data_IF_910472522511
#
_entry.id   IF_910472522511
#
_cell.length_a   1.000
_cell.length_b   1.000
_cell.length_c   1.000
_cell.angle_alpha   90.00
_cell.angle_beta   90.00
_cell.angle_gamma   90.00
#
_symmetry.space_group_name_H-M   'P 1'
#
loop_
_entity.id
_entity.type
_entity.pdbx_description
1 polymer ?
#
# COMPACT_ATOMS: atom_id res chain seq x y z
N UNK A 1 -15.79 6.76 -8.83
CA UNK A 1 -14.70 6.91 -9.94
C UNK A 1 -14.50 8.06 -10.51
N UNK A 2 -13.81 8.62 -11.02
CA UNK A 2 -13.18 9.80 -11.91
C UNK A 2 -14.15 10.26 -12.23
N UNK A 3 -15.07 9.37 -12.91
CA UNK A 3 -16.18 10.04 -14.28
C UNK A 3 -17.23 10.74 -13.07
N UNK A 4 -17.34 12.17 -13.56
CA UNK A 4 -18.39 12.53 -12.91
C UNK A 4 -20.35 12.75 -13.64
N UNK A 5 -20.06 11.74 -14.58
CA UNK A 5 -21.24 11.53 -15.35
C UNK A 5 -21.53 9.91 -15.98
N UNK A 6 -21.24 9.13 -15.22
CA UNK A 6 -21.57 7.83 -15.50
C UNK A 6 -22.50 7.55 -16.11
N UNK A 7 -22.17 6.64 -17.31
CA UNK A 7 -23.30 6.26 -18.26
C UNK A 7 -24.25 4.94 -17.15
N UNK A 8 -25.58 4.62 -17.65
CA UNK A 8 -26.25 3.45 -17.17
C UNK A 8 -25.20 1.99 -17.43
N UNK A 9 -25.33 1.07 -16.01
CA UNK A 9 -24.18 0.12 -15.86
C UNK A 9 -22.87 0.40 -16.75
N UNK A 10 -22.07 1.77 -15.99
CA UNK A 10 -20.69 1.63 -16.37
C UNK A 10 -19.85 0.46 -15.18
N UNK A 11 -18.58 0.43 -15.44
CA UNK A 11 -17.94 -0.32 -15.47
C UNK A 11 -17.84 -0.19 -13.86
N UNK A 12 -17.84 -0.98 -13.03
CA UNK A 12 -17.11 -0.23 -11.80
C UNK A 12 -16.00 -0.80 -11.06
N UNK A 13 -14.39 0.47 -11.11
CA UNK A 13 -13.48 -0.24 -10.50
C UNK A 13 -13.57 -0.47 -9.64
N UNK A 14 -13.64 -0.43 -8.22
CA UNK A 14 -13.56 -0.62 -6.96
C UNK A 14 -13.73 -2.29 -7.25
N UNK A 15 -14.85 -2.49 -7.65
CA UNK A 15 -15.39 -4.10 -7.83
C UNK A 15 -15.22 -4.60 -9.09
N UNK A 16 -14.87 -4.67 -9.92
CA UNK A 16 -14.43 -5.33 -11.35
C UNK A 16 -13.09 -5.31 -11.82
N UNK A 17 -12.00 -4.17 -11.52
CA UNK A 17 -10.97 -4.33 -11.51
C UNK A 17 -10.05 -5.54 -11.83
N UNK A 18 -9.05 -5.49 -12.42
CA UNK A 18 -8.63 -6.78 -12.44
C UNK A 18 -6.95 -6.05 -12.37
N UNK A 19 -5.96 -5.77 -11.79
CA UNK A 19 -5.01 -5.08 -11.66
C UNK A 19 -3.78 -5.71 -10.56
N UNK A 20 -2.90 -5.72 -10.79
CA UNK A 20 -1.74 -6.33 -10.05
C UNK A 20 -1.86 -5.11 -8.78
N UNK A 21 -2.05 -6.06 -7.45
CA UNK A 21 -1.61 -5.29 -6.30
C UNK A 21 -0.34 -4.78 -6.23
N UNK A 22 1.06 -5.31 -6.99
CA UNK A 22 1.82 -4.46 -6.88
C UNK A 22 2.92 -5.03 -5.16
N UNK A 23 3.30 -3.98 -4.48
CA UNK A 23 4.20 -4.40 -3.23
C UNK A 23 3.04 -4.68 -2.25
N UNK A 24 1.47 -3.89 -2.26
CA UNK A 24 0.41 -4.52 -1.35
C UNK A 24 0.46 -5.60 -0.69
N UNK A 25 0.48 -6.65 -1.74
CA UNK A 25 0.48 -8.06 -1.52
C UNK A 25 1.39 -8.90 -0.57
N UNK A 26 2.67 -7.89 -0.40
CA UNK A 26 3.71 -8.40 0.63
C UNK A 26 3.66 -8.55 2.49
N UNK A 27 2.52 -7.89 2.46
CA UNK A 27 1.98 -8.19 3.98
C UNK A 27 0.78 -9.36 4.24
N UNK A 28 0.74 -9.80 2.88
CA UNK A 28 -0.23 -10.45 2.96
C UNK A 28 0.14 -11.84 2.84
N UNK A 29 1.47 -11.96 2.05
CA UNK A 29 1.90 -13.40 1.51
C UNK A 29 3.41 -13.29 1.76
N UNK A 30 3.98 -12.32 2.39
CA UNK A 30 5.29 -12.59 2.62
C UNK A 30 5.57 -12.34 4.14
N UNK A 31 4.81 -11.56 4.59
CA UNK A 31 5.43 -11.19 6.31
C UNK A 31 4.28 -11.63 6.97
N UNK A 32 3.16 -11.63 6.46
CA UNK A 32 1.93 -12.34 7.74
C UNK A 32 2.90 -13.66 7.63
N UNK A 33 2.79 -14.80 6.81
CA UNK A 33 3.55 -16.15 7.00
C UNK A 33 4.82 -16.12 7.64
N UNK A 34 5.60 -15.19 7.53
CA UNK A 34 7.15 -15.27 7.91
C UNK A 34 6.38 -15.33 10.03
N UNK A 35 5.93 -14.03 9.68
CA UNK A 35 5.64 -13.82 11.46
C UNK A 35 5.05 -15.00 12.42
N UNK A 36 3.70 -15.65 11.13
CA UNK A 36 2.95 -16.20 11.87
C UNK A 36 3.74 -17.87 12.22
N UNK A 37 4.98 -18.17 11.46
CA UNK A 37 6.36 -19.27 11.81
C UNK A 37 6.77 -18.42 12.57
N UNK A 38 6.65 -17.88 13.39
CA UNK A 38 7.45 -17.37 14.55
C UNK A 38 8.75 -16.22 13.88
N UNK A 39 9.17 -15.61 13.43
CA UNK A 39 9.64 -14.68 13.20
C UNK A 39 10.16 -13.09 14.17
N UNK A 40 10.87 -13.19 13.99
CA UNK A 40 10.59 -11.86 14.84
C UNK A 40 10.51 -10.77 13.96
N UNK A 41 9.88 -9.37 14.09
CA UNK A 41 9.81 -8.37 13.50
C UNK A 41 11.18 -7.53 13.18
N UNK A 42 12.00 -7.43 14.55
CA UNK A 42 13.39 -7.40 14.13
C UNK A 42 14.49 -7.82 13.56
N UNK A 43 13.95 -9.44 12.63
CA UNK A 43 15.14 -10.36 11.95
C UNK A 43 15.27 -9.90 10.97
N UNK A 44 16.68 -10.36 11.04
CA UNK A 44 17.64 -9.16 9.55
C UNK A 44 17.53 -10.51 8.61
N UNK A 45 16.76 -9.22 7.49
CA UNK A 45 16.58 -10.26 6.22
C UNK A 45 17.48 -9.47 4.68
N UNK A 46 18.13 -10.90 4.34
CA UNK A 46 18.68 -10.74 2.97
C UNK A 46 18.43 -9.54 2.27
N UNK A 47 19.33 -8.28 2.00
CA UNK A 47 18.66 -7.52 1.00
C UNK A 47 19.88 -6.90 0.23
N UNK A 48 20.44 -8.17 -0.20
CA UNK A 48 21.40 -8.33 -1.34
C UNK A 48 21.52 -9.08 -2.28
N UNK A 49 21.01 -10.43 -2.21
CA UNK A 49 20.79 -11.45 -3.08
C UNK A 49 19.84 -11.34 -4.19
N UNK A 50 20.00 -11.02 -5.62
CA UNK A 50 19.36 -10.02 -6.65
C UNK A 50 18.93 -11.48 -7.65
N UNK A 51 19.34 -12.82 -7.49
CA UNK A 51 19.29 -13.53 -8.30
C UNK A 51 19.16 -14.85 -7.72
N UNK A 52 17.69 -15.70 -8.14
CA UNK A 52 17.10 -16.81 -8.12
C UNK A 52 16.75 -17.65 -8.84
N UNK A 53 17.87 -18.49 -9.71
CA UNK A 53 17.64 -19.24 -10.48
C UNK A 53 18.13 -18.38 -12.03
N UNK A 54 16.81 -18.39 -12.76
CA UNK A 54 16.70 -17.32 -13.78
C UNK A 54 15.58 -16.47 -13.48
N UNK A 55 15.65 -15.58 -12.32
CA UNK A 55 14.61 -14.58 -12.19
C UNK A 55 15.82 -13.52 -11.00
N UNK A 56 15.50 -12.80 -11.19
CA UNK A 56 16.16 -11.30 -11.33
C UNK A 56 15.42 -10.29 -10.67
N UNK A 57 15.65 -10.13 -9.24
CA UNK A 57 15.43 -8.85 -8.38
C UNK A 57 16.28 -7.68 -8.01
N UNK A 58 15.68 -6.96 -7.89
CA UNK A 58 16.39 -5.38 -7.72
C UNK A 58 14.92 -4.67 -7.01
N UNK A 59 15.85 -3.43 -5.80
CA UNK A 59 14.91 -2.85 -5.14
C UNK A 59 14.69 -1.68 -5.92
N UNK A 60 13.52 -0.97 -5.96
CA UNK A 60 13.32 0.05 -6.53
C UNK A 60 13.85 1.17 -6.66
N UNK A 61 14.67 1.78 -7.86
CA UNK A 61 15.69 2.72 -7.78
C UNK A 61 17.04 2.20 -7.67
N UNK A 62 17.45 1.22 -7.72
CA UNK A 62 18.40 0.73 -6.80
C UNK A 62 18.77 0.63 -5.37
N UNK A 63 18.05 1.18 -4.87
CA UNK A 63 18.22 1.21 -3.35
C UNK A 63 18.93 0.44 -2.18
N UNK A 64 19.96 0.31 -2.33
CA UNK A 64 20.89 -0.87 -1.42
C UNK A 64 21.87 0.03 -0.31
N UNK A 65 20.89 0.57 0.69
CA UNK A 65 21.53 0.67 1.62
C UNK A 65 22.44 -0.11 3.08
N UNK A 66 21.89 -1.47 3.08
CA UNK A 66 23.13 -2.47 3.81
C UNK A 66 22.67 -3.46 2.91
N UNK A 67 23.60 -4.76 3.20
CA UNK A 67 23.68 -6.14 2.87
C UNK A 67 22.39 -7.09 3.71
N UNK A 68 21.64 -6.06 4.95
CA UNK A 68 20.26 -7.41 5.39
C UNK A 68 19.94 -5.45 6.10
N UNK A 69 18.38 -5.90 6.99
CA UNK A 69 17.54 -4.62 7.06
C UNK A 69 16.37 -5.51 7.84
N UNK A 70 16.69 -4.99 8.81
CA UNK A 70 15.44 -5.77 10.01
C UNK A 70 13.85 -5.75 8.91
N UNK A 71 13.15 -6.67 9.26
CA UNK A 71 11.74 -7.11 9.02
C UNK A 71 11.14 -5.61 9.16
N UNK A 72 10.98 -5.32 10.06
CA UNK A 72 9.86 -3.92 9.96
C UNK A 72 10.01 -2.82 9.23
N UNK A 73 11.33 -2.97 8.97
CA UNK A 73 12.32 -1.41 8.12
C UNK A 73 11.69 -2.03 6.17
N UNK A 74 12.41 -3.15 5.93
CA UNK A 74 12.21 -3.78 5.19
C UNK A 74 10.89 -3.39 4.31
N UNK A 75 9.59 -3.74 5.70
CA UNK A 75 8.27 -3.61 4.91
C UNK A 75 7.78 -2.45 5.41
N UNK A 76 8.14 -1.23 5.51
CA UNK A 76 7.78 -0.50 5.81
C UNK A 76 8.39 0.52 4.37
N UNK A 77 9.62 0.33 4.53
CA UNK A 77 10.26 1.00 2.80
C UNK A 77 10.23 0.21 1.57
N UNK A 78 9.26 -1.19 1.79
CA UNK A 78 8.40 -1.70 0.83
C UNK A 78 9.96 -2.40 -0.24
N UNK A 79 11.17 -2.63 0.63
CA UNK A 79 11.98 -3.44 -0.40
C UNK A 79 11.63 -4.80 -1.03
N UNK A 80 12.25 -4.76 -2.14
CA UNK A 80 12.09 -6.28 -3.04
C UNK A 80 12.95 -7.22 -2.54
N UNK A 81 13.87 -7.10 -2.56
CA UNK A 81 15.34 -8.21 -2.43
C UNK A 81 14.91 -8.62 -0.60
N UNK A 82 14.52 -8.03 0.19
CA UNK A 82 14.10 -8.63 1.56
C UNK A 82 12.80 -9.77 1.16
N UNK A 83 11.63 -9.05 0.50
CA UNK A 83 10.87 -9.34 0.32
C UNK A 83 10.82 -10.78 -0.27
N UNK A 84 11.57 -10.74 -1.84
CA UNK A 84 11.78 -11.85 -2.55
C UNK A 84 12.73 -13.21 -1.66
N UNK A 85 13.57 -12.89 -0.91
CA UNK A 85 14.82 -13.45 -0.25
C UNK A 85 13.59 -14.50 1.10
N UNK A 86 12.84 -13.33 1.64
CA UNK A 86 11.85 -14.03 2.51
C UNK A 86 10.83 -15.30 2.13
N UNK A 87 9.99 -14.57 1.27
CA UNK A 87 9.31 -15.56 0.00
C UNK A 87 10.24 -17.06 -0.15
N UNK A 88 11.32 -16.81 -0.33
CA UNK A 88 12.06 -17.93 -1.40
C UNK A 88 12.67 -18.73 0.28
N UNK A 89 12.17 -18.57 1.08
CA UNK A 89 12.64 -19.13 2.12
C UNK A 89 11.55 -19.38 3.11
N UNK A 90 10.38 -18.78 3.28
CA UNK A 90 9.13 -19.70 3.31
C UNK A 90 8.93 -20.85 2.32
N UNK A 91 9.61 -21.00 1.30
CA UNK A 91 8.73 -21.80 0.26
C UNK A 91 7.07 -21.08 -0.44
N UNK A 92 7.20 -21.41 -1.93
CA UNK A 92 5.81 -21.05 -2.64
C UNK A 92 4.75 -22.29 -2.02
N UNK A 93 4.91 -22.68 -1.28
CA UNK A 93 3.46 -23.39 -1.23
C UNK A 93 2.63 -22.34 -0.66
N UNK A 94 4.01 -21.98 1.00
CA UNK A 94 3.21 -20.73 2.16
C UNK A 94 2.79 -19.94 1.49
N UNK A 95 3.50 -18.94 0.60
CA UNK A 95 2.67 -17.99 -0.19
C UNK A 95 1.97 -17.91 -1.15
N UNK A 96 1.35 -19.24 -1.58
CA UNK A 96 0.32 -19.34 -2.16
C UNK A 96 -0.78 -19.73 -1.28
N UNK A 97 -0.81 -20.58 -0.23
CA UNK A 97 -1.56 -20.87 0.81
C UNK A 97 -1.98 -19.49 1.41
N UNK A 98 -1.28 -18.99 2.09
CA UNK A 98 -1.62 -17.45 2.35
C UNK A 98 -2.22 -16.12 1.47
N UNK A 99 -2.03 -16.06 0.39
CA UNK A 99 -2.88 -15.68 -0.77
C UNK A 99 -4.42 -16.25 -0.71
N UNK A 100 -4.36 -17.06 -0.71
CA UNK A 100 -5.49 -18.06 -0.89
C UNK A 100 -6.36 -17.92 0.67
N UNK A 101 -5.78 -17.94 1.58
CA UNK A 101 -6.74 -17.24 2.92
C UNK A 101 -6.91 -16.12 3.42
N UNK A 102 -5.94 -15.06 2.37
CA UNK A 102 -6.63 -13.88 2.45
C UNK A 102 -7.48 -13.38 1.15
N UNK A 103 -8.44 -14.51 1.01
CA UNK A 103 -9.31 -14.49 -0.29
C UNK A 103 -8.48 -13.92 -2.05
N UNK A 104 -7.59 -14.00 -1.80
CA UNK A 104 -6.69 -13.80 -3.32
C UNK A 104 -7.31 -14.99 -4.50
N UNK A 105 -7.23 -14.64 -5.45
CA UNK A 105 -7.31 -15.89 -6.46
C UNK A 105 -6.05 -15.96 -7.16
N UNK A 106 -5.20 -17.19 -6.65
CA UNK A 106 -4.23 -17.65 -6.70
C UNK A 106 -4.05 -18.75 -7.47
N UNK A 107 -5.37 -19.45 -8.30
CA UNK A 107 -5.65 -20.54 -8.61
C UNK A 107 -5.13 -20.61 -10.44
N UNK A 108 -4.72 -19.30 -11.10
CA UNK A 108 -4.25 -18.94 -12.20
C UNK A 108 -2.61 -18.01 -12.40
N UNK A 109 -2.06 -18.13 -11.05
CA UNK A 109 -0.26 -17.39 -10.84
C UNK A 109 0.06 -18.76 -11.18
N UNK A 110 1.16 -18.78 -11.83
CA UNK A 110 2.39 -19.15 -12.24
C UNK A 110 3.31 -19.22 -10.87
N UNK A 111 3.70 -20.32 -10.43
CA UNK A 111 4.38 -20.31 -9.26
C UNK A 111 6.09 -19.97 -9.31
N UNK A 112 6.24 -18.88 -8.63
CA UNK A 112 7.71 -18.09 -9.02
C UNK A 112 7.54 -17.31 -7.56
N UNK A 113 8.72 -16.63 -7.64
CA UNK A 113 8.88 -15.99 -6.90
C UNK A 113 8.68 -14.30 -6.68
N UNK A 114 8.35 -14.60 -7.88
CA UNK A 114 8.05 -12.78 -8.63
C UNK A 114 6.47 -12.55 -7.85
N UNK A 115 5.73 -13.47 -7.01
CA UNK A 115 4.65 -13.40 -6.74
C UNK A 115 4.51 -12.73 -5.65
N UNK A 116 5.99 -12.78 -5.06
CA UNK A 116 5.72 -12.25 -3.65
C UNK A 116 5.95 -9.93 -4.01
N UNK A 117 6.35 -9.61 -5.01
CA UNK A 117 6.24 -8.46 -5.46
C UNK A 117 4.55 -8.27 -6.17
N UNK A 118 3.64 -8.93 -6.48
CA UNK A 118 2.72 -8.98 -6.70
C UNK A 118 2.26 -9.64 -8.12
N UNK A 119 3.25 -9.72 -9.07
CA UNK A 119 3.73 -10.26 -10.27
C UNK A 119 2.04 -11.98 -10.88
N UNK A 120 1.69 -11.73 -11.67
CA UNK A 120 0.82 -12.71 -12.23
C UNK A 120 -0.49 -12.42 -11.43
N UNK A 121 -0.49 -11.78 -9.73
CA UNK A 121 -1.91 -11.99 -9.07
C UNK A 121 -2.81 -10.29 -9.88
N UNK A 122 -4.09 -10.66 -9.34
CA UNK A 122 -5.09 -9.72 -10.09
C UNK A 122 -6.26 -9.76 -8.96
N UNK A 123 -6.30 -8.52 -8.72
CA UNK A 123 -6.82 -7.62 -7.75
C UNK A 123 -7.88 -6.37 -7.80
N UNK A 124 -8.94 -5.99 -7.25
CA UNK A 124 -9.30 -4.30 -6.95
C UNK A 124 -9.57 -3.98 -5.75
N UNK A 125 -9.67 -3.07 -5.63
CA UNK A 125 -10.20 -2.06 -4.38
C UNK A 125 -10.98 -2.61 -3.09
N UNK A 126 -12.14 -3.71 -3.67
CA UNK A 126 -13.14 -4.19 -2.66
C UNK A 126 -11.94 -5.06 -1.97
N UNK A 127 -11.69 -6.16 -3.19
CA UNK A 127 -10.83 -7.38 -2.68
C UNK A 127 -9.51 -7.15 -1.74
N UNK A 128 -8.91 -5.74 -1.73
CA UNK A 128 -7.83 -5.46 -0.82
C UNK A 128 -8.85 -4.83 0.42
N UNK A 129 -9.45 -4.09 0.53
CA UNK A 129 -10.03 -3.33 1.68
C UNK A 129 -10.58 -4.77 2.76
N UNK A 130 -11.21 -5.82 1.64
CA UNK A 130 -11.35 -7.25 2.91
C UNK A 130 -10.10 -7.98 3.07
N UNK A 131 -9.00 -8.48 1.98
CA UNK A 131 -7.97 -8.64 3.10
C UNK A 131 -6.91 -7.93 4.03
N UNK A 132 -6.91 -6.56 3.66
CA UNK A 132 -6.65 -5.93 4.86
C UNK A 132 -7.26 -5.26 6.21
N UNK A 133 -8.82 -5.63 5.79
CA UNK A 133 -9.88 -5.33 6.65
C UNK A 133 -9.85 -6.84 7.98
N UNK A 134 -9.08 -8.11 7.53
CA UNK A 134 -8.32 -8.96 8.28
C UNK A 134 -7.15 -8.24 9.38
N UNK A 135 -6.20 -7.57 9.14
CA UNK A 135 -5.43 -6.83 10.09
C UNK A 135 -6.54 -6.05 11.29
N UNK A 136 -7.51 -5.31 10.89
CA UNK A 136 -7.88 -4.06 11.49
C UNK A 136 -8.85 -4.91 12.16
N UNK A 137 -9.30 -6.26 12.13
CA UNK A 137 -10.25 -6.89 13.00
C UNK A 137 -9.67 -8.20 13.65
N UNK A 138 -8.45 -7.77 13.97
CA UNK A 138 -7.66 -8.98 15.47
C UNK A 138 -7.30 -10.57 14.35
N UNK A 139 -7.47 -10.34 13.05
CA UNK A 139 -6.74 -11.57 12.24
C UNK A 139 -8.35 -12.23 11.64
N UNK A 140 -9.56 -11.88 11.49
CA UNK A 140 -10.82 -12.36 11.45
C UNK A 140 -10.76 -11.90 9.85
N UNK A 141 -10.77 -12.19 8.57
CA UNK A 141 -11.34 -12.04 7.23
C UNK A 141 -12.89 -12.27 7.44
N UNK A 142 -13.89 -10.31 7.17
CA UNK A 142 -14.93 -10.97 7.21
C UNK A 142 -15.33 -11.07 5.23
N UNK A 143 -16.32 -11.12 4.69
CA UNK A 143 -16.41 -11.34 3.45
C UNK A 143 -16.77 -10.06 3.01
N UNK A 144 -16.40 -9.34 1.84
CA UNK A 144 -16.90 -8.12 1.99
C UNK A 144 -18.16 -8.15 1.10
N UNK A 145 -19.57 -6.82 0.93
CA UNK A 145 -20.50 -6.97 0.89
C UNK A 145 -20.91 -5.31 0.56
N UNK A 146 -21.61 -5.00 -0.40
CA UNK A 146 -22.87 -3.57 -0.33
C UNK A 146 -23.84 -3.97 0.26
N UNK A 147 -24.46 -5.09 0.10
CA UNK A 147 -25.94 -4.99 0.71
C UNK A 147 -26.33 -5.83 1.89
N UNK A 148 -26.59 -5.30 3.15
CA UNK A 148 -27.36 -6.12 4.24
C UNK A 148 -28.23 -7.05 4.01
N UNK A 149 -29.28 -6.46 3.48
CA UNK A 149 -30.64 -6.46 3.69
C UNK A 149 -31.14 -5.93 2.60
N UNK A 150 -32.20 -6.31 2.05
CA UNK A 150 -33.09 -6.06 0.88
C UNK A 150 -34.76 -6.51 1.76
N UNK A 151 -35.47 -5.45 1.76
CA UNK A 151 -36.61 -5.22 2.00
C UNK A 151 -38.02 -4.77 1.01
N UNK A 152 -39.26 -5.37 1.30
CA UNK A 152 -40.35 -4.85 0.37
C UNK A 152 -41.24 -3.55 1.00
N UNK A 153 -42.18 -3.43 0.23
CA UNK A 153 -42.49 -1.60 0.73
C UNK A 153 -43.54 -1.93 1.97
N UNK A 154 -43.67 -2.79 2.41
CA UNK A 154 -44.24 -3.09 4.06
C UNK A 154 -43.02 -3.28 5.13
N UNK A 155 -41.94 -3.57 4.54
CA UNK A 155 -40.91 -3.10 5.80
C UNK A 155 -40.24 -4.71 6.15
N UNK A 156 -41.20 -5.73 5.28
CA UNK A 156 -40.92 -7.49 5.58
C UNK A 156 -39.30 -7.48 4.55
N UNK A 157 -38.28 -8.28 5.65
CA UNK A 157 -37.08 -8.77 4.88
C UNK A 157 -37.57 -9.46 4.02
N UNK A 158 -37.04 -9.55 2.68
CA UNK A 158 -36.78 -10.35 1.78
C UNK A 158 -35.75 -10.98 1.42
N UNK A 159 -34.84 -10.90 1.97
CA UNK A 159 -33.02 -11.18 1.79
C UNK A 159 -32.43 -10.47 2.54
N UNK A 160 -31.79 -11.32 3.17
CA UNK A 160 -30.53 -11.18 4.27
C UNK A 160 -28.99 -11.36 4.09
N UNK A 161 -27.97 -10.52 4.13
CA UNK A 161 -26.60 -11.16 3.82
C UNK A 161 -26.73 -11.82 4.83
N UNK A 162 -26.01 -13.02 5.24
CA UNK A 162 -25.31 -13.82 6.18
C UNK A 162 -24.10 -14.07 6.17
N UNK A 163 -23.20 -13.13 7.00
CA UNK A 163 -21.83 -12.84 7.03
C UNK A 163 -20.99 -13.88 7.06
N UNK A 164 -19.85 -14.09 6.52
CA UNK A 164 -19.03 -15.12 6.28
C UNK A 164 -17.82 -14.44 7.07
N UNK A 165 -17.02 -15.41 8.06
CA UNK A 165 -15.71 -15.02 8.61
C UNK A 165 -14.47 -16.09 9.16
N UNK A 166 -13.54 -15.32 8.66
CA UNK A 166 -12.51 -17.01 8.63
C UNK A 166 -11.39 -16.33 9.63
N UNK A 167 -10.80 -16.76 9.91
CA UNK A 167 -9.70 -16.36 11.14
C UNK A 167 -8.44 -16.67 10.04
N UNK A 168 -7.92 -15.90 9.62
CA UNK A 168 -6.49 -15.56 8.69
C UNK A 168 -5.15 -15.75 9.44
N UNK A 169 -5.48 -15.41 10.92
CA UNK A 169 -4.56 -14.94 11.37
C UNK A 169 -4.18 -15.17 12.61
N UNK A 170 -3.84 -15.42 14.17
CA UNK A 170 -3.79 -14.95 15.41
C UNK A 170 -3.50 -13.61 15.80
N UNK A 171 -4.81 -13.51 16.78
CA UNK A 171 -4.29 -11.98 17.43
C UNK A 171 -3.08 -11.19 17.83
N UNK A 172 -2.21 -12.10 18.29
CA UNK A 172 -0.53 -11.46 17.98
C UNK A 172 0.39 -11.72 17.36
N UNK A 173 -0.10 -12.53 15.86
CA UNK A 173 0.37 -12.14 14.14
C UNK A 173 -0.52 -10.68 13.97
N UNK A 174 -1.19 -10.23 14.33
CA UNK A 174 -2.36 -9.49 13.53
C UNK A 174 -1.23 -7.99 14.41
N UNK A 175 -1.10 -8.03 15.51
CA UNK A 175 -0.58 -7.33 16.10
C UNK A 175 0.98 -7.19 15.88
N UNK A 176 1.65 -7.93 15.30
CA UNK A 176 3.05 -7.77 14.71
C UNK A 176 3.15 -7.06 13.82
N UNK A 177 1.77 -7.40 12.80
CA UNK A 177 1.80 -7.10 11.48
C UNK A 177 1.59 -5.94 11.43
N UNK A 178 0.36 -5.39 12.04
CA UNK A 178 0.11 -4.05 12.59
C UNK A 178 1.24 -2.75 12.77
N UNK A 179 1.72 -3.61 13.93
CA UNK A 179 3.17 -2.58 14.46
C UNK A 179 4.11 -2.11 13.45
N UNK A 180 4.71 -3.75 12.31
CA UNK A 180 5.20 -3.16 11.25
C UNK A 180 4.81 -2.05 10.56
N UNK A 181 3.18 -2.56 9.86
CA UNK A 181 2.91 -1.59 9.18
C UNK A 181 2.23 0.13 9.12
N UNK A 182 2.51 0.20 10.83
CA UNK A 182 2.39 1.54 11.22
C UNK A 182 3.62 2.38 10.92
N UNK A 183 5.05 1.70 10.91
CA UNK A 183 5.90 2.08 10.25
C UNK A 183 5.95 2.50 8.77
N UNK A 184 4.91 1.92 8.14
CA UNK A 184 4.95 2.46 6.33
C UNK A 184 4.73 4.09 6.75
N UNK A 185 3.34 4.80 7.15
CA UNK A 185 2.94 5.80 7.29
C UNK A 185 3.71 6.76 7.96
N UNK A 186 4.62 6.26 8.81
CA UNK A 186 5.40 7.26 9.60
C UNK A 186 6.78 7.34 9.33
N UNK A 187 7.47 6.86 8.58
CA UNK A 187 8.57 6.43 8.59
C UNK A 187 9.20 5.76 6.79
N UNK A 188 8.24 5.12 6.26
CA UNK A 188 8.20 4.48 4.78
C UNK A 188 7.43 5.17 3.68
N UNK A 189 6.95 4.30 3.34
CA UNK A 189 6.80 4.98 1.72
C UNK A 189 5.21 5.53 1.67
N UNK A 190 4.57 5.41 2.99
CA UNK A 190 3.33 6.20 2.68
C UNK A 190 3.17 7.55 3.58
N UNK A 191 4.55 8.10 4.27
CA UNK A 191 4.64 9.28 5.06
C UNK A 191 4.10 10.03 4.03
N UNK A 192 3.61 10.37 2.93
CA UNK A 192 2.55 11.25 2.34
C UNK A 192 1.36 10.91 2.17
N UNK A 193 1.19 9.69 2.80
CA UNK A 193 -0.32 9.25 2.75
C UNK A 193 -0.97 9.61 4.78
N UNK A 194 -0.34 10.01 5.37
CA UNK A 194 -0.31 9.81 6.82
C UNK A 194 -1.58 10.75 6.68
N UNK A 195 -2.69 10.65 7.29
CA UNK A 195 -3.90 11.61 7.75
C UNK A 195 -3.26 12.29 8.92
N UNK A 196 -3.71 13.29 8.87
CA UNK A 196 -3.81 14.65 10.40
C UNK A 196 -4.42 14.38 11.38
N UNK A 197 -3.65 14.13 12.43
CA UNK A 197 -4.48 13.71 13.97
C UNK A 197 -4.61 12.74 14.18
N UNK A 198 -4.60 11.33 13.20
CA UNK A 198 -5.09 10.16 13.16
C UNK A 198 -3.84 9.00 13.21
N UNK A 199 -3.84 7.87 13.92
CA UNK A 199 -2.73 7.22 13.44
C UNK A 199 -3.50 5.59 12.77
N UNK A 200 -2.68 5.52 11.41
CA UNK A 200 -3.15 4.96 10.27
C UNK A 200 -1.59 3.71 10.05
N UNK A 201 -2.23 2.44 9.78
CA UNK A 201 -0.75 1.04 9.33
C UNK A 201 -1.81 0.79 7.78
N UNK A 202 -0.60 0.18 7.31
CA UNK A 202 -1.10 -0.10 6.21
C UNK A 202 -0.15 -0.11 5.10
N UNK A 203 -0.04 -0.09 3.64
CA UNK A 203 0.82 -0.33 2.94
C UNK A 203 0.57 0.03 1.27
N UNK A 204 1.77 0.97 0.57
CA UNK A 204 2.00 1.81 -1.07
C UNK A 204 2.45 0.35 -1.76
N UNK A 205 1.78 0.41 -2.84
CA UNK A 205 2.31 -0.21 -3.89
C UNK A 205 2.18 0.07 -5.44
N UNK A 206 3.38 -0.31 -6.27
CA UNK A 206 3.91 0.88 -7.11
C UNK A 206 3.83 -0.55 -7.97
N UNK A 207 3.42 -0.82 -9.34
CA UNK A 207 3.65 -1.63 -10.45
C UNK A 207 4.20 -0.76 -11.40
N UNK A 208 5.67 -0.95 -12.24
CA UNK A 208 5.96 -0.67 -13.23
C UNK A 208 5.47 -1.32 -14.40
N UNK A 209 5.68 0.05 -15.36
CA UNK A 209 4.99 -0.77 -16.89
C UNK A 209 5.73 -1.52 -17.36
N UNK A 210 4.98 -2.22 -18.73
CA UNK A 210 6.65 -3.09 -19.74
C UNK A 210 7.49 -2.43 -20.52
N UNK A 211 7.06 -1.41 -20.45
CA UNK A 211 7.58 -0.63 -21.69
C UNK A 211 9.11 0.79 -20.75
N UNK A 212 8.84 1.04 -20.29
CA UNK A 212 9.85 1.86 -19.81
C UNK A 212 9.23 1.85 -17.57
N UNK A 213 10.70 1.32 -17.42
CA UNK A 213 10.36 1.26 -16.25
C UNK A 213 10.42 2.04 -14.78
N UNK A 214 10.41 3.69 -15.36
CA UNK A 214 10.70 4.49 -14.39
C UNK A 214 8.54 5.22 -14.51
N UNK A 215 8.17 4.28 -14.84
CA UNK A 215 6.61 4.85 -15.22
C UNK A 215 5.69 3.95 -14.57
N UNK A 216 4.39 4.40 -14.23
CA UNK A 216 3.73 3.21 -12.94
C UNK A 216 3.36 2.69 -14.18
N UNK A 217 2.46 1.45 -13.89
CA UNK A 217 0.94 1.14 -14.17
C UNK A 217 -0.40 1.10 -13.40
N UNK A 218 0.22 0.94 -12.20
CA UNK A 218 -0.59 0.95 -10.89
C UNK A 218 -0.70 1.91 -9.65
N UNK A 219 -0.52 2.02 -8.82
CA UNK A 219 -0.72 2.70 -8.11
C UNK A 219 -1.62 2.78 -6.66
N UNK A 220 -1.27 2.12 -5.58
CA UNK A 220 -1.82 1.81 -4.45
C UNK A 220 -1.90 2.16 -3.41
N UNK A 221 -2.50 2.87 -2.19
CA UNK A 221 -2.09 2.90 -0.91
C UNK A 221 -3.60 2.25 -0.50
N UNK A 222 -3.21 1.53 0.71
CA UNK A 222 -4.20 0.76 1.72
C UNK A 222 -3.59 1.46 3.05
N UNK A 223 -4.84 2.03 3.92
CA UNK A 223 -4.61 2.16 5.23
C UNK A 223 -5.74 1.36 5.94
N UNK A 224 -5.60 1.62 7.28
CA UNK A 224 -6.54 1.20 8.15
C UNK A 224 -6.41 1.45 9.62
N UNK A 225 -7.57 1.71 10.31
CA UNK A 225 -7.46 1.73 11.74
C UNK A 225 -8.59 0.93 12.21
N UNK A 226 -8.81 0.73 13.58
CA UNK A 226 -9.62 -0.09 14.16
C UNK A 226 -11.12 -0.37 13.65
N UNK A 227 -11.27 1.15 12.55
CA UNK A 227 -12.56 1.16 12.48
C UNK A 227 -12.68 1.03 11.09
N UNK A 228 -11.73 1.40 10.03
CA UNK A 228 -12.27 1.81 9.08
C UNK A 228 -10.86 1.08 7.94
N UNK A 229 -11.13 0.79 6.90
CA UNK A 229 -9.88 0.01 5.65
C UNK A 229 -10.17 1.01 4.61
N UNK A 230 -9.72 1.72 4.38
CA UNK A 230 -9.06 2.39 3.53
C UNK A 230 -8.50 1.90 2.12
N UNK A 231 -9.40 1.55 0.44
CA UNK A 231 -8.33 1.09 -0.41
C UNK A 231 -8.35 1.46 -1.28
N UNK A 232 -6.93 2.32 -2.09
CA UNK A 232 -7.17 3.20 -3.20
C UNK A 232 -5.67 2.55 -4.47
N UNK A 233 -6.67 2.51 -5.35
CA UNK A 233 -6.31 2.39 -7.07
C UNK A 233 -6.26 3.86 -7.44
N UNK A 234 -5.17 3.82 -8.26
CA UNK A 234 -4.73 4.85 -9.19
C UNK A 234 -4.28 4.37 -10.42
N UNK A 235 -4.86 4.12 -11.86
CA UNK A 235 -4.27 3.91 -12.96
C UNK A 235 -5.44 4.11 -14.27
N UNK A 236 -4.97 3.76 -15.09
CA UNK A 236 -5.96 3.57 -16.56
C UNK A 236 -6.39 1.93 -16.37
N UNK A 237 -7.26 1.54 -16.95
CA UNK A 237 -8.38 0.48 -17.28
C UNK A 237 -7.30 -0.38 -17.96
N UNK A 238 -6.16 0.34 -19.36
CA UNK A 238 -5.59 -0.36 -19.80
C UNK A 238 -3.78 0.26 -20.17
N UNK A 239 -3.01 -0.72 -19.51
CA UNK A 239 -1.54 0.67 -19.45
C UNK A 239 -1.11 -0.24 -21.07
N UNK A 240 -0.49 1.39 -21.34
CA UNK A 240 0.12 1.18 -22.76
C UNK A 240 1.20 2.50 -22.59
N UNK A 241 1.69 2.76 -24.31
CA UNK A 241 2.28 3.99 -23.95
C UNK A 241 1.63 5.39 -23.88
N UNK A 242 0.49 5.50 -23.88
CA UNK A 242 -0.66 6.81 -23.82
C UNK A 242 -1.30 6.46 -21.89
N UNK A 243 -1.23 5.52 -21.84
CA UNK A 243 -2.39 4.88 -20.33
C UNK A 243 -1.26 4.72 -19.63
N UNK A 244 -0.44 5.64 -18.68
CA UNK A 244 0.52 5.05 -17.80
C UNK A 244 0.83 6.17 -16.75
N UNK A 245 1.44 6.59 -15.53
CA UNK A 245 1.34 7.34 -14.46
C UNK A 245 3.18 7.55 -14.51
N UNK A 246 3.23 8.68 -14.13
CA UNK A 246 4.75 9.28 -14.25
C UNK A 246 5.26 9.31 -13.36
N UNK A 247 4.43 9.09 -11.99
CA UNK A 247 4.73 9.21 -10.27
C UNK A 247 4.81 7.58 -9.49
N UNK A 248 5.40 7.49 -8.32
CA UNK A 248 5.01 6.31 -7.41
C UNK A 248 3.76 6.73 -6.88
N UNK A 249 3.51 5.59 -5.74
CA UNK A 249 2.76 5.64 -4.84
C UNK A 249 2.60 6.23 -3.54
N UNK A 250 4.07 6.31 -3.96
CA UNK A 250 4.61 7.91 -2.20
C UNK A 250 4.33 8.94 -2.65
N UNK A 251 3.51 9.43 -3.91
CA UNK A 251 3.49 10.92 -4.94
C UNK A 251 1.81 11.23 -4.25
N UNK A 252 1.51 11.31 -5.64
CA UNK A 252 0.08 11.74 -5.81
C UNK A 252 -0.93 10.94 -5.67
N UNK A 253 -0.45 9.57 -5.84
CA UNK A 253 -1.49 8.42 -4.81
C UNK A 253 -1.78 8.54 -3.58
N UNK A 254 -0.47 8.94 -2.45
CA UNK A 254 -0.56 9.04 -1.32
C UNK A 254 -1.19 10.74 -1.12
N UNK A 255 -0.44 11.65 -1.35
CA UNK A 255 -1.56 12.91 -1.22
C UNK A 255 -3.18 13.10 -1.89
N UNK A 256 -3.51 12.19 -2.97
CA UNK A 256 -4.90 11.74 -2.73
C UNK A 256 -5.42 11.13 -1.62
N UNK A 257 -4.77 9.69 -1.43
CA UNK A 257 -5.09 9.32 -0.13
C UNK A 257 -5.64 10.22 0.90
N UNK A 258 -4.32 10.54 1.67
CA UNK A 258 -4.80 11.33 2.65
C UNK A 258 -5.79 12.79 2.54
N UNK A 259 -6.20 13.08 1.49
CA UNK A 259 -7.27 13.58 1.22
C UNK A 259 -8.33 12.95 1.77
N UNK A 260 -8.68 11.85 1.22
CA UNK A 260 -10.01 10.69 1.36
C UNK A 260 -9.77 10.34 3.13
N UNK A 261 -8.68 10.00 3.39
CA UNK A 261 -8.77 9.68 5.01
C UNK A 261 -9.23 10.48 5.51
N UNK A 262 -8.36 11.94 5.73
CA UNK A 262 -9.16 13.29 6.21
C UNK A 262 -9.91 13.49 6.26
N UNK A 263 -11.03 13.52 5.17
CA UNK A 263 -12.06 13.18 4.67
C UNK A 263 -13.36 12.01 5.77
N UNK A 264 -12.82 11.00 5.60
CA UNK A 264 -13.49 9.81 6.58
C UNK A 264 -13.39 9.51 7.34
N UNK A 265 -12.20 9.97 8.50
CA UNK A 265 -11.38 9.53 9.30
C UNK A 265 -12.74 10.21 10.59
N UNK A 266 -13.18 11.78 10.29
CA UNK A 266 -13.89 12.35 11.52
C UNK A 266 -15.34 11.74 11.69
N UNK A 267 -15.59 10.42 10.47
CA UNK A 267 -17.03 10.03 10.74
C UNK A 267 -16.62 8.45 11.46
N UNK A 268 -15.60 8.25 11.83
CA UNK A 268 -15.12 7.17 12.39
C UNK A 268 -15.26 7.24 14.29
N UNK A 269 -15.01 5.78 14.64
CA UNK A 269 -15.27 6.12 16.41
C UNK A 269 -13.56 6.79 16.95
N UNK A 270 -12.97 6.76 16.13
CA UNK A 270 -11.95 7.08 16.63
C UNK A 270 -10.71 6.54 17.44
N UNK A 271 -11.15 4.76 17.06
CA UNK A 271 -10.46 3.86 18.25
C UNK A 271 -9.36 3.76 17.66
N UNK A 272 -8.09 3.78 18.92
CA UNK A 272 -6.73 3.40 18.62
C UNK A 272 -6.34 2.10 18.41
N UNK A 273 -5.39 1.95 18.22
CA UNK A 273 -4.39 0.28 18.17
C UNK A 273 -3.97 0.68 19.88
N UNK A 274 -4.84 -0.23 21.00
CA UNK A 274 -4.45 -0.09 22.34
C UNK A 274 -3.26 -0.45 22.18
N UNK A 275 -3.16 -1.97 22.14
CA UNK A 275 -1.84 -3.11 22.18
C UNK A 275 -0.95 -2.97 21.52
N UNK A 276 -0.84 -2.04 20.19
CA UNK A 276 0.08 -1.68 18.68
C UNK A 276 0.75 -0.99 19.04
N UNK A 277 2.62 -1.02 19.07
CA UNK A 277 3.63 -0.13 19.37
C UNK A 277 3.90 -0.25 17.68
N UNK A 278 4.55 1.42 16.97
CA UNK A 278 5.27 1.17 15.88
C UNK A 278 6.33 0.93 16.01
N UNK A 279 7.02 -0.05 15.15
CA UNK A 279 8.25 -1.00 15.31
C UNK A 279 9.12 -0.05 15.05
N UNK A 280 9.15 1.39 14.54
CA UNK A 280 10.40 2.37 14.47
C UNK A 280 10.54 3.33 15.69
N UNK A 281 9.31 3.10 16.40
CA UNK A 281 9.20 3.68 17.81
C UNK A 281 9.84 2.69 19.02
N UNK A 282 9.53 1.55 19.02
CA UNK A 282 10.22 -0.02 19.81
C UNK A 282 11.79 0.79 19.51
N UNK A 283 11.53 0.66 18.38
CA UNK A 283 13.56 0.80 18.11
C UNK A 283 14.31 2.20 18.36
N UNK A 284 13.79 3.15 19.07
CA UNK A 284 13.66 4.45 19.28
C UNK A 284 14.42 5.78 18.04
N UNK A 285 13.66 5.03 16.88
CA UNK A 285 13.53 6.00 16.21
C UNK A 285 11.84 6.67 15.57
N UNK A 286 12.26 8.30 15.65
CA UNK A 286 11.25 8.80 15.56
C UNK A 286 10.57 9.22 14.47
N UNK A 287 9.10 9.18 13.94
CA UNK A 287 8.31 9.33 13.11
C UNK A 287 9.29 10.77 11.97
N UNK A 288 9.09 10.85 10.56
CA UNK A 288 9.68 11.52 9.78
C UNK A 288 8.89 12.59 9.51
N UNK A 289 9.24 14.07 10.19
CA UNK A 289 8.91 15.09 10.09
C UNK A 289 8.69 15.80 11.66
N UNK A 290 9.20 14.58 12.58
CA UNK A 290 9.03 15.25 14.04
C UNK A 290 10.33 15.91 14.45
N UNK A 291 10.58 16.97 14.60
CA UNK A 291 12.00 17.57 15.49
C UNK A 291 12.51 16.59 16.76
N UNK A 292 13.00 16.07 16.82
CA UNK A 292 13.45 15.49 18.48
C UNK A 292 14.46 16.66 18.53
N UNK A 293 14.26 17.11 19.57
CA UNK A 293 15.11 18.50 20.53
C UNK A 293 15.62 17.11 21.56
N UNK A 294 16.68 16.25 20.83
CA UNK A 294 18.06 16.03 21.53
C UNK A 294 18.91 14.96 20.39
N UNK A 295 20.27 15.48 20.91
CA UNK A 295 21.29 14.85 20.64
C UNK A 295 21.75 13.68 19.02
N UNK A 296 22.06 15.11 18.32
CA UNK A 296 23.01 14.26 16.95
C UNK A 296 23.59 12.60 17.12
N UNK A 297 23.72 11.86 15.89
CA UNK A 297 24.25 11.32 15.19
C UNK A 297 24.25 11.90 13.95
N UNK A 298 25.60 12.20 13.64
CA UNK A 298 25.77 13.41 12.16
C UNK A 298 25.60 12.21 10.41
N UNK A 299 25.38 11.33 10.88
CA UNK A 299 25.40 10.08 9.63
C UNK A 299 24.23 9.41 9.13
N UNK A 300 23.13 9.88 9.97
CA UNK A 300 21.61 9.72 9.02
C UNK A 300 21.05 11.10 8.55
N UNK A 301 21.26 12.28 8.91
CA UNK A 301 21.05 13.33 8.52
C UNK A 301 21.02 13.19 6.73
N UNK A 302 22.32 12.50 6.31
CA UNK A 302 22.84 12.34 4.95
C UNK A 302 21.76 11.97 3.87
N UNK A 303 20.98 11.00 4.76
CA UNK A 303 20.15 9.64 3.86
C UNK A 303 18.95 9.99 3.60
N UNK A 304 18.08 10.98 4.93
CA UNK A 304 16.97 11.76 4.65
C UNK A 304 17.19 13.34 3.84
N UNK A 305 18.48 14.08 3.71
CA UNK A 305 18.26 14.83 3.36
C UNK A 305 18.88 14.58 2.08
N UNK A 306 18.92 13.50 1.61
CA UNK A 306 19.02 13.18 0.09
C UNK A 306 17.83 12.54 -0.52
N UNK A 307 16.96 12.07 0.20
CA UNK A 307 15.74 12.02 -0.35
C UNK A 307 14.84 12.35 -0.28
N UNK A 308 14.89 13.65 0.62
CA UNK A 308 13.86 15.11 0.87
C UNK A 308 14.36 16.22 -0.86
N UNK A 309 15.69 16.33 -0.73
CA UNK A 309 16.28 16.90 -2.24
C UNK A 309 15.68 15.86 -3.52
N UNK A 310 16.07 14.88 -3.52
CA UNK A 310 15.27 13.75 -4.36
C UNK A 310 13.97 14.00 -5.24
N UNK A 311 13.07 14.19 -4.13
CA UNK A 311 11.65 14.58 -4.30
C UNK A 311 11.45 15.83 -4.36
N UNK A 312 12.39 16.90 -3.94
CA UNK A 312 12.02 18.27 -4.23
C UNK A 312 12.25 18.39 -5.62
N UNK A 313 13.74 17.85 -5.80
CA UNK A 313 13.85 17.67 -7.51
C UNK A 313 12.71 17.47 -8.69
N UNK A 314 12.66 15.99 -8.18
CA UNK A 314 11.44 15.45 -8.77
C UNK A 314 9.73 16.60 -9.10
N UNK A 315 9.71 17.26 -7.87
CA UNK A 315 8.68 18.15 -7.73
C UNK A 315 9.03 19.57 -9.06
N UNK A 316 10.05 19.96 -8.89
CA UNK A 316 10.24 21.12 -9.56
C UNK A 316 10.78 20.79 -10.82
N UNK A 317 11.41 19.46 -11.07
CA UNK A 317 11.29 18.81 -12.70
C UNK A 317 10.07 18.71 -13.40
N UNK A 318 9.25 18.53 -12.70
CA UNK A 318 7.63 18.28 -13.14
C UNK A 318 7.03 19.27 -13.49
N UNK A 319 7.38 20.48 -12.58
CA UNK A 319 7.40 21.85 -12.81
C UNK A 319 7.31 22.61 -13.77
N UNK A 320 8.70 22.63 -13.87
CA UNK A 320 9.28 23.16 -15.05
C UNK A 320 9.07 22.09 -16.63
N UNK A 321 8.52 20.72 -16.49
CA UNK A 321 7.98 20.26 -17.74
C UNK A 321 6.77 20.68 -17.74
N UNK A 322 5.70 21.09 -16.88
CA UNK A 322 4.45 21.24 -16.97
C UNK A 322 4.71 23.27 -17.68
N UNK A 323 5.86 23.65 -17.47
CA UNK A 323 5.56 25.28 -17.44
C UNK A 323 6.59 25.39 -19.09
N UNK A 324 7.59 24.47 -19.43
CA UNK A 324 8.27 23.72 -21.10
C UNK A 324 7.17 23.58 -21.91
N UNK A 325 6.07 22.73 -21.54
CA UNK A 325 5.48 21.83 -22.17
C UNK A 325 3.54 23.22 -22.89
N UNK A 326 3.98 23.65 -23.76
CA UNK A 326 3.29 24.26 -24.62
C UNK A 326 1.57 23.78 -24.95
N UNK A 327 1.20 23.80 -23.14
CA UNK A 327 -0.29 22.97 -22.95
C UNK A 327 -1.59 24.38 -23.17
N UNK A 328 -2.49 23.56 -24.00
CA UNK A 328 -3.79 24.44 -24.10
C UNK A 328 -3.79 25.14 -23.00
N UNK A 329 -4.69 26.01 -22.63
CA UNK A 329 -5.12 27.02 -21.82
C UNK A 329 -6.16 26.90 -21.08
N UNK A 330 -7.06 25.62 -21.78
CA UNK A 330 -7.92 25.43 -20.83
C UNK A 330 -7.15 23.67 -19.42
N UNK A 331 -6.50 23.38 -19.86
CA UNK A 331 -5.58 22.38 -19.00
C UNK A 331 -4.51 23.18 -17.60
N UNK A 332 -4.29 24.54 -18.19
CA UNK A 332 -3.98 25.40 -17.17
C UNK A 332 -4.78 25.93 -16.35
N UNK A 333 -5.68 26.41 -16.71
CA UNK A 333 -6.51 26.61 -15.58
C UNK A 333 -7.85 25.26 -14.73
N UNK A 334 -7.63 24.33 -15.67
CA UNK A 334 -7.16 22.99 -14.44
C UNK A 334 -6.91 22.98 -13.17
N UNK A 335 -5.25 22.95 -13.71
CA UNK A 335 -4.08 23.08 -12.44
C UNK A 335 -4.66 24.22 -11.86
N UNK A 336 -4.67 25.73 -12.19
CA UNK A 336 -4.52 26.66 -11.50
C UNK A 336 -6.06 26.99 -10.42
N UNK A 337 -7.01 26.17 -11.14
CA UNK A 337 -8.32 25.68 -9.89
C UNK A 337 -7.89 24.51 -8.62
N UNK A 338 -7.15 23.67 -9.67
CA UNK A 338 -6.79 22.67 -8.39
C UNK A 338 -5.68 23.00 -7.79
N UNK A 339 -4.87 24.07 -7.87
CA UNK A 339 -3.83 24.90 -6.78
C UNK A 339 -4.68 25.19 -5.68
N UNK A 340 -5.72 26.01 -6.58
CA UNK A 340 -6.64 26.83 -5.37
C UNK A 340 -7.27 26.36 -4.54
N UNK A 341 -7.97 25.08 -4.77
CA UNK A 341 -7.97 24.17 -3.89
C UNK A 341 -7.47 23.23 -3.09
N UNK A 342 -6.48 23.15 -3.04
CA UNK A 342 -5.57 22.77 -2.28
C UNK A 342 -4.86 23.83 -1.38
N UNK A 343 -5.04 25.21 -1.71
CA UNK A 343 -4.80 26.07 -0.57
C UNK A 343 -2.76 25.80 -0.71
N UNK A 344 -2.74 26.22 -1.96
CA UNK A 344 -1.20 26.60 -2.60
C UNK A 344 -1.64 27.83 -3.13
#
# INVERSE_FOLDING_TARGET
GSDQNPGFRTYNYATQAARSPGSTIKPLVVYSPAVAEGWSTNKELDNSTTQYGSYEVNNYAGIQSSPTVPMYQALAESLNLPAVATANDLGLDTVFEYGKKFGLNMDKVDKSLAVALGAGVTTNPMQMAQAYGTFANGGVMNDAHLITKIENASGQVVKSHSQKSTRVLSGSTTDKMTNMMLGTFSNGTGVNAAPYGYTMAGKTGTTETSFNKDLSGDQWVIGYTPDVVISQWLGFPTTDENHYLTDSSAGTASEIFRNVANSVLPYTDGTQFDSVKNSYAENGIAPVGEETTETDSKEDKGFFEDVKEKASNMVDNAKKAIDEADIPGKAKNAWDTFKGWLGF
#
